data_IF_519055077456
#
_entry.id   IF_519055077456
#
_cell.length_a   1.000
_cell.length_b   1.000
_cell.length_c   1.000
_cell.angle_alpha   90.00
_cell.angle_beta   90.00
_cell.angle_gamma   90.00
#
_symmetry.space_group_name_H-M   'P 1'
#
loop_
_entity.id
_entity.type
_entity.pdbx_description
1 polymer ?
#
# COMPACT_ATOMS: atom_id res chain seq x y z
N UNK A 1 1.90 -12.21 -9.56
CA UNK A 1 0.11 -12.22 -8.77
C UNK A 1 -0.13 -11.38 -9.25
N UNK A 2 -1.16 -11.04 -9.96
CA UNK A 2 -1.52 -9.75 -10.66
C UNK A 2 -2.68 -9.35 -10.40
N UNK A 3 -2.91 -8.36 -9.49
CA UNK A 3 -3.96 -7.66 -9.29
C UNK A 3 -5.78 -7.43 -10.25
N UNK A 4 -6.22 -8.06 -10.18
CA UNK A 4 -7.25 -7.97 -11.36
C UNK A 4 -7.56 -9.00 -11.67
N UNK A 5 -6.47 -10.41 -11.62
CA UNK A 5 -6.67 -11.50 -12.54
C UNK A 5 -7.75 -12.24 -11.91
N UNK A 6 -8.33 -13.36 -12.85
CA UNK A 6 -9.45 -14.76 -11.62
C UNK A 6 -8.29 -15.19 -11.28
N UNK A 7 -8.00 -15.47 -9.57
CA UNK A 7 -7.30 -16.01 -8.83
C UNK A 7 -7.36 -17.07 -9.07
N UNK A 8 -6.87 -18.40 -10.08
CA UNK A 8 -6.99 -19.65 -9.87
C UNK A 8 -6.44 -20.02 -8.30
N UNK A 9 -7.63 -21.34 -8.00
CA UNK A 9 -6.82 -22.00 -6.76
C UNK A 9 -5.38 -22.43 -6.58
N UNK A 10 -4.47 -22.01 -6.06
CA UNK A 10 -3.19 -22.60 -5.83
C UNK A 10 -3.05 -24.23 -6.16
N UNK A 11 -2.06 -24.57 -6.70
CA UNK A 11 -2.30 -26.19 -6.85
C UNK A 11 -1.22 -26.70 -5.80
N UNK A 12 -1.59 -27.54 -5.67
CA UNK A 12 -0.88 -28.47 -4.42
C UNK A 12 0.56 -28.75 -5.22
N UNK A 13 1.44 -28.50 -4.62
CA UNK A 13 2.95 -29.05 -5.02
C UNK A 13 3.65 -29.43 -3.83
N UNK A 14 4.33 -30.25 -4.17
CA UNK A 14 5.16 -31.37 -3.71
C UNK A 14 6.79 -31.40 -3.36
N UNK A 15 7.18 -30.30 -4.36
CA UNK A 15 8.80 -29.33 -4.98
C UNK A 15 8.38 -27.75 -4.65
N UNK A 16 9.38 -26.83 -4.26
CA UNK A 16 9.37 -25.82 -3.87
C UNK A 16 9.20 -25.22 -5.36
N UNK A 17 7.92 -24.25 -5.08
CA UNK A 17 6.92 -23.06 -5.75
C UNK A 17 7.56 -21.67 -5.72
N UNK A 18 8.11 -21.14 -6.53
CA UNK A 18 8.41 -19.81 -6.62
C UNK A 18 6.84 -18.68 -6.32
N UNK A 19 6.39 -18.63 -6.78
CA UNK A 19 4.78 -18.29 -6.75
C UNK A 19 4.43 -18.76 -4.88
N UNK A 20 4.23 -19.83 -4.10
CA UNK A 20 4.06 -20.20 -3.01
C UNK A 20 5.30 -18.90 -1.60
N UNK A 21 4.07 -18.21 -1.05
CA UNK A 21 4.71 -17.53 0.22
C UNK A 21 5.47 -18.43 0.63
N UNK A 22 5.50 -19.64 1.23
CA UNK A 22 5.89 -20.39 2.17
C UNK A 22 7.13 -21.25 1.23
N UNK A 23 7.79 -21.27 0.43
CA UNK A 23 8.77 -22.06 -0.25
C UNK A 23 9.75 -21.25 -0.70
N UNK A 24 11.04 -21.07 -0.70
CA UNK A 24 11.45 -22.50 -0.46
C UNK A 24 11.78 -21.97 1.35
N UNK A 25 12.20 -22.62 2.13
CA UNK A 25 12.25 -22.38 3.58
C UNK A 25 13.65 -21.71 3.94
N UNK A 26 14.24 -20.42 3.94
CA UNK A 26 15.11 -20.19 4.31
C UNK A 26 15.03 -20.51 6.38
N UNK A 27 16.07 -20.95 6.75
CA UNK A 27 15.83 -20.69 8.68
C UNK A 27 15.74 -19.08 8.64
N UNK A 28 14.52 -19.20 9.44
CA UNK A 28 13.64 -18.13 9.84
C UNK A 28 14.57 -16.83 10.24
N UNK A 29 15.12 -16.09 9.69
CA UNK A 29 15.87 -14.53 10.25
C UNK A 29 15.43 -14.00 11.46
N UNK A 30 15.66 -13.45 12.36
CA UNK A 30 15.12 -12.95 13.57
C UNK A 30 14.57 -11.01 12.98
N UNK A 31 13.48 -11.18 12.28
CA UNK A 31 13.31 -9.81 12.24
C UNK A 31 11.81 -9.31 12.79
N UNK A 32 11.89 -8.21 12.61
CA UNK A 32 10.51 -7.33 13.41
C UNK A 32 10.26 -6.85 12.24
N UNK A 33 8.80 -7.17 12.35
CA UNK A 33 7.64 -6.56 11.65
C UNK A 33 7.31 -5.30 11.90
N UNK A 34 7.29 -4.01 11.58
CA UNK A 34 6.80 -2.83 11.77
C UNK A 34 5.22 -2.32 10.93
N UNK A 35 4.37 -2.96 11.58
CA UNK A 35 2.76 -3.30 10.88
C UNK A 35 2.06 -1.86 10.70
N UNK A 36 0.93 -2.26 10.53
CA UNK A 36 -0.18 -0.99 10.20
C UNK A 36 -0.24 -0.02 11.45
N UNK A 37 0.00 -0.98 12.90
CA UNK A 37 -0.31 0.34 14.20
C UNK A 37 1.25 1.33 14.21
N UNK A 38 2.69 0.87 13.42
CA UNK A 38 3.53 1.34 13.09
C UNK A 38 3.70 2.47 11.94
N UNK A 39 2.13 2.64 11.75
CA UNK A 39 2.03 4.24 9.78
C UNK A 39 3.03 5.42 11.04
N UNK A 40 3.92 5.68 10.49
CA UNK A 40 4.42 7.49 10.46
C UNK A 40 5.02 7.41 9.12
N UNK A 41 3.99 8.90 8.86
CA UNK A 41 4.63 9.39 7.47
C UNK A 41 5.13 10.54 7.78
N UNK A 42 6.22 10.79 8.72
CA UNK A 42 8.03 11.47 9.22
C UNK A 42 8.47 10.22 8.75
N UNK A 43 8.28 8.98 9.34
CA UNK A 43 9.42 8.10 9.10
C UNK A 43 9.47 7.62 7.90
N UNK A 44 8.09 7.45 7.14
CA UNK A 44 8.28 6.98 5.52
C UNK A 44 8.50 8.30 4.68
N UNK A 45 8.31 9.51 5.41
CA UNK A 45 8.93 10.37 4.03
C UNK A 45 10.46 10.01 4.40
N UNK A 46 11.55 10.43 5.35
CA UNK A 46 12.71 9.97 5.75
C UNK A 46 13.38 8.73 5.13
N UNK A 47 12.46 7.90 5.07
CA UNK A 47 12.76 6.18 3.95
C UNK A 47 12.86 6.76 2.76
N UNK A 48 11.59 7.49 2.50
CA UNK A 48 11.92 7.70 0.91
C UNK A 48 12.64 8.54 0.04
N UNK A 49 13.10 9.84 0.98
CA UNK A 49 14.32 10.42 0.67
C UNK A 49 15.67 9.64 0.70
N UNK A 50 16.02 8.73 1.84
CA UNK A 50 16.91 7.85 1.53
C UNK A 50 16.89 6.34 2.22
N UNK A 51 16.15 5.37 1.34
CA UNK A 51 15.91 4.27 1.49
C UNK A 51 16.83 3.05 2.42
N UNK A 52 18.00 3.80 2.27
CA UNK A 52 19.33 2.93 3.69
C UNK A 52 18.97 3.58 4.81
N UNK A 53 17.80 4.31 5.25
CA UNK A 53 17.25 4.62 6.13
C UNK A 53 16.63 3.70 7.37
N UNK A 54 15.71 2.59 6.32
CA UNK A 54 14.79 1.91 6.71
C UNK A 54 15.62 1.02 8.37
N UNK A 55 16.57 0.50 7.70
CA UNK A 55 17.47 -0.17 9.08
C UNK A 55 17.44 0.56 10.71
N UNK A 56 17.67 1.57 10.35
CA UNK A 56 18.25 2.28 11.79
C UNK A 56 17.28 3.22 11.85
N UNK A 57 15.98 3.54 11.19
CA UNK A 57 14.29 3.94 11.82
C UNK A 57 13.50 3.01 12.50
N UNK A 58 13.98 1.75 11.98
CA UNK A 58 12.97 0.50 12.04
C UNK A 58 14.05 -0.58 11.89
N UNK A 59 14.52 -0.81 13.42
CA UNK A 59 15.43 -1.90 14.15
C UNK A 59 14.79 -3.29 13.72
N UNK A 60 15.41 -4.24 12.92
CA UNK A 60 15.42 -5.77 12.46
C UNK A 60 13.96 -5.63 11.20
N UNK A 61 13.61 -4.39 10.81
CA UNK A 61 12.80 -4.20 9.09
C UNK A 61 13.76 -4.87 7.99
N UNK A 62 13.25 -5.55 7.12
CA UNK A 62 13.87 -6.34 6.31
C UNK A 62 13.86 -5.28 5.11
N UNK A 63 14.95 -4.97 4.21
CA UNK A 63 15.31 -4.22 3.29
C UNK A 63 14.01 -4.61 1.93
N UNK A 64 13.66 -3.64 1.53
CA UNK A 64 12.89 -4.21 0.05
C UNK A 64 13.76 -5.41 -0.86
N UNK A 65 14.67 -5.16 -1.54
CA UNK A 65 15.68 -5.32 -2.02
C UNK A 65 16.74 -7.01 -1.66
N UNK A 66 16.28 -7.22 -0.64
CA UNK A 66 17.43 -7.99 0.19
C UNK A 66 16.73 -9.43 -0.06
N UNK A 67 17.80 -9.96 -1.54
CA UNK A 67 17.27 -11.66 -1.14
C UNK A 67 18.05 -12.89 0.03
N UNK A 68 17.41 -13.64 0.05
CA UNK A 68 18.09 -14.79 0.76
C UNK A 68 18.83 -16.10 0.29
N UNK A 69 20.09 -15.90 0.92
CA UNK A 69 21.22 -16.55 0.20
C UNK A 69 21.14 -18.04 1.30
N UNK A 70 22.51 -19.00 0.90
CA UNK A 70 22.01 -20.44 1.37
C UNK A 70 22.82 -19.66 3.46
N UNK A 71 23.48 -18.82 3.11
CA UNK A 71 23.95 -18.05 4.78
C UNK A 71 23.47 -16.89 5.23
N UNK A 72 22.58 -16.98 4.98
CA UNK A 72 21.18 -15.85 5.40
C UNK A 72 21.41 -14.28 4.02
N UNK A 73 20.83 -13.21 4.47
CA UNK A 73 20.89 -12.12 3.70
C UNK A 73 22.46 -11.77 2.71
N UNK A 74 22.30 -11.99 1.63
CA UNK A 74 23.16 -10.94 0.25
C UNK A 74 21.86 -10.12 0.44
N UNK A 75 22.42 -8.95 0.60
CA UNK A 75 21.62 -7.64 0.32
C UNK A 75 22.05 -7.54 -1.44
N UNK A 76 20.43 -7.63 -2.44
CA UNK A 76 20.89 -8.04 -3.32
C UNK A 76 20.83 -6.36 -4.11
N UNK A 77 22.29 -5.67 -4.17
CA UNK A 77 22.37 -4.20 -4.73
C UNK A 77 21.62 -3.78 -5.70
N UNK A 78 20.00 -3.85 -5.73
CA UNK A 78 18.94 -2.66 -6.16
C UNK A 78 18.90 -2.07 -5.47
N UNK A 79 20.07 -0.80 -4.88
CA UNK A 79 19.63 0.24 -4.49
C UNK A 79 18.02 0.50 -4.79
N UNK A 80 17.67 0.88 -3.63
CA UNK A 80 16.14 1.60 -4.20
C UNK A 80 16.31 2.89 -4.32
N UNK A 81 16.14 3.03 -5.53
CA UNK A 81 16.31 4.56 -6.27
C UNK A 81 15.56 5.80 -5.10
N UNK A 82 15.72 6.77 -4.00
CA UNK A 82 15.37 7.59 -3.27
C UNK A 82 13.49 8.40 -4.66
N UNK A 83 12.87 8.04 -3.49
CA UNK A 83 11.56 8.78 -3.93
C UNK A 83 11.49 10.50 -3.72
N UNK A 84 12.43 11.40 -4.42
CA UNK A 84 12.31 12.51 -4.27
C UNK A 84 11.18 13.59 -4.21
N UNK A 85 11.04 14.24 -3.28
CA UNK A 85 9.72 15.70 -3.31
C UNK A 85 10.55 16.42 -4.55
N UNK A 86 9.82 16.87 -5.49
CA UNK A 86 9.69 18.06 -6.44
C UNK A 86 9.37 19.37 -5.60
N UNK A 87 10.72 19.78 -5.39
CA UNK A 87 10.60 21.10 -4.40
C UNK A 87 10.30 22.14 -5.43
N UNK A 88 10.58 21.95 -6.74
CA UNK A 88 10.13 22.97 -8.46
C UNK A 88 8.73 23.48 -7.69
N UNK A 89 7.70 22.42 -7.49
CA UNK A 89 6.13 22.57 -8.01
C UNK A 89 5.81 23.94 -6.80
N UNK A 90 5.13 24.55 -7.30
CA UNK A 90 3.98 25.71 -6.50
C UNK A 90 3.45 25.37 -5.80
N UNK A 91 3.22 23.75 -5.56
CA UNK A 91 2.94 22.92 -4.38
C UNK A 91 3.46 22.51 -3.41
N UNK A 92 3.01 22.24 -2.36
CA UNK A 92 3.74 21.16 -1.59
C UNK A 92 3.69 19.38 -1.40
N UNK A 93 4.51 18.43 -1.18
CA UNK A 93 4.04 17.11 -1.50
C UNK A 93 4.02 16.62 -0.07
N UNK A 94 3.34 15.75 -0.07
CA UNK A 94 3.03 15.00 1.59
C UNK A 94 3.82 13.24 1.36
N UNK A 95 4.57 12.78 2.10
CA UNK A 95 4.59 11.39 2.60
C UNK A 95 3.48 10.84 2.36
N UNK A 96 3.06 10.01 1.83
CA UNK A 96 1.70 9.04 1.65
C UNK A 96 1.89 7.68 1.63
N UNK A 97 1.03 6.65 2.55
CA UNK A 97 0.86 5.58 2.59
C UNK A 97 -0.16 5.06 1.34
N UNK A 98 0.48 4.49 0.80
CA UNK A 98 -0.37 3.32 -0.28
C UNK A 98 -1.35 2.76 0.22
N UNK A 99 -0.55 1.90 1.01
CA UNK A 99 -1.63 0.77 1.62
C UNK A 99 -1.57 1.90 3.14
N UNK A 100 -2.67 2.36 3.51
CA UNK A 100 -2.64 2.95 5.17
C UNK A 100 -2.68 1.84 5.92
N UNK A 101 -1.74 2.11 7.07
CA UNK A 101 -1.26 1.47 8.09
C UNK A 101 -2.18 1.30 9.23
N UNK A 102 -2.51 2.49 9.71
CA UNK A 102 -3.75 2.63 10.57
C UNK A 102 -5.17 2.25 10.37
N UNK A 103 -5.76 3.14 9.22
CA UNK A 103 -7.18 2.65 8.58
C UNK A 103 -7.53 1.36 8.17
N UNK A 104 -6.15 0.64 7.28
CA UNK A 104 -6.28 -0.43 6.64
C UNK A 104 -5.57 -1.79 6.93
N UNK A 105 -4.52 -1.95 6.75
CA UNK A 105 -3.69 -2.79 7.24
C UNK A 105 -3.94 -3.41 8.98
N UNK A 106 -3.79 -2.55 9.60
CA UNK A 106 -4.20 -2.47 11.13
C UNK A 106 -4.93 -3.39 11.39
N UNK A 107 -4.78 -4.38 12.20
CA UNK A 107 -6.27 -5.43 12.46
C UNK A 107 -6.78 -6.20 11.11
N UNK A 108 -5.99 -6.24 10.33
CA UNK A 108 -6.53 -6.67 8.98
C UNK A 108 -6.06 -8.39 9.12
N UNK A 109 -6.87 -9.10 8.51
CA UNK A 109 -6.30 -10.85 8.39
C UNK A 109 -4.92 -10.81 7.60
N UNK A 110 -4.75 -10.02 6.89
CA UNK A 110 -3.53 -9.87 6.06
C UNK A 110 -2.34 -9.48 6.74
N UNK A 111 -2.51 -8.89 8.11
CA UNK A 111 -1.66 -8.64 9.26
C UNK A 111 -0.94 -9.45 9.92
N UNK A 112 -1.97 -10.92 9.98
CA UNK A 112 -0.92 -12.01 10.50
C UNK A 112 -0.92 -13.17 9.89
N UNK A 113 -0.32 -12.52 8.26
CA UNK A 113 0.96 -13.30 7.53
C UNK A 113 2.13 -12.57 7.75
N UNK A 114 2.43 -11.42 7.85
CA UNK A 114 3.36 -10.67 8.30
C UNK A 114 4.00 -10.69 9.60
N UNK A 115 2.99 -10.92 10.61
CA UNK A 115 3.56 -10.78 11.87
C UNK A 115 3.60 -12.25 12.75
N UNK A 116 4.67 -12.28 13.47
CA UNK A 116 4.44 -13.58 14.42
C UNK A 116 3.17 -13.42 14.92
N UNK A 117 2.12 -14.53 14.80
CA UNK A 117 0.64 -14.86 15.12
C UNK A 117 -0.08 -16.63 15.18
N UNK A 118 -1.40 -16.07 15.39
CA UNK A 118 -1.29 -18.00 15.13
C UNK A 118 -1.20 -18.88 13.90
N UNK A 119 -1.32 -17.68 12.52
CA UNK A 119 -1.45 -17.75 11.35
C UNK A 119 0.21 -17.99 10.63
N UNK A 120 1.22 -17.32 11.31
CA UNK A 120 2.23 -17.20 10.89
C UNK A 120 3.83 -17.27 11.91
N UNK A 121 4.60 -18.44 12.08
CA UNK A 121 5.60 -18.72 13.09
C UNK A 121 6.45 -17.30 13.51
N UNK A 122 7.06 -16.55 13.08
CA UNK A 122 7.35 -15.38 12.82
C UNK A 122 7.53 -14.32 11.92
N UNK A 123 7.79 -13.23 12.85
CA UNK A 123 7.60 -11.74 11.89
C UNK A 123 8.51 -12.15 10.70
N UNK A 124 7.69 -11.28 9.26
CA UNK A 124 8.75 -11.59 8.14
C UNK A 124 9.00 -10.58 7.94
N UNK A 125 9.30 -9.48 8.93
CA UNK A 125 10.01 -8.46 8.49
C UNK A 125 9.94 -6.87 7.67
N UNK A 126 8.12 -7.08 7.30
CA UNK A 126 7.50 -6.08 6.45
C UNK A 126 7.31 -4.89 7.75
N UNK A 127 8.04 -3.83 6.81
CA UNK A 127 7.39 -2.32 7.03
C UNK A 127 6.68 -1.13 6.64
N UNK A 128 6.08 -1.12 7.20
CA UNK A 128 4.71 -0.37 6.34
C UNK A 128 5.00 1.18 6.04
N UNK A 129 6.41 1.73 6.75
CA UNK A 129 6.90 3.00 5.99
C UNK A 129 8.21 2.63 4.89
N UNK A 130 7.85 1.49 4.65
CA UNK A 130 9.23 1.48 3.36
C UNK A 130 8.25 2.18 2.31
N UNK A 131 9.91 2.12 1.71
CA UNK A 131 9.83 2.98 0.19
C UNK A 131 9.16 2.20 -1.28
N UNK A 132 8.83 1.08 -0.82
CA UNK A 132 7.66 0.07 -1.78
C UNK A 132 6.04 0.88 -1.20
N UNK A 133 5.89 1.38 -0.37
CA UNK A 133 4.17 1.41 0.16
C UNK A 133 4.35 3.17 0.37
N UNK A 134 5.33 3.76 -0.09
CA UNK A 134 5.33 5.36 -0.25
C UNK A 134 5.24 5.92 -1.51
N UNK A 135 4.25 6.92 -1.24
CA UNK A 135 4.47 8.04 -2.44
C UNK A 135 4.25 9.57 -2.20
N UNK A 136 4.93 10.16 -2.70
CA UNK A 136 4.65 11.82 -2.45
C UNK A 136 3.65 12.36 -2.96
N UNK A 137 2.17 12.67 -2.39
CA UNK A 137 1.07 13.13 -2.89
C UNK A 137 1.53 14.86 -2.54
N UNK A 138 0.87 15.10 -4.35
CA UNK A 138 0.50 16.60 -3.85
C UNK A 138 0.03 16.89 -3.04
N UNK A 139 0.03 18.07 -2.31
CA UNK A 139 -0.71 18.53 -1.33
C UNK A 139 -1.57 20.53 -1.86
N UNK A 140 -1.25 21.11 -0.92
CA UNK A 140 -1.68 22.49 -0.62
C UNK A 140 -0.35 23.35 -1.58
N UNK A 141 -0.93 24.20 -2.19
CA UNK A 141 -0.10 25.25 -2.77
C UNK A 141 0.30 25.75 -1.76
N UNK A 142 2.26 25.90 -1.85
CA UNK A 142 2.96 26.60 -0.99
C UNK A 142 2.52 27.67 -0.13
N UNK A 143 2.15 28.90 -0.94
CA UNK A 143 1.69 29.88 -0.26
C UNK A 143 0.36 29.66 0.74
N UNK A 144 -0.61 28.76 0.64
CA UNK A 144 -1.76 27.93 1.22
C UNK A 144 -1.55 27.76 2.20
N UNK A 145 -0.09 27.08 2.73
CA UNK A 145 0.21 26.12 3.53
C UNK A 145 -0.02 26.96 5.18
N UNK A 146 -0.91 25.97 5.76
CA UNK A 146 -1.54 26.85 7.33
C UNK A 146 -2.93 27.40 6.87
N UNK A 147 -3.19 28.05 5.56
CA UNK A 147 -4.49 28.70 5.33
C UNK A 147 -5.69 27.57 4.94
N UNK A 148 -5.14 26.45 4.66
CA UNK A 148 -6.32 25.07 3.91
C UNK A 148 -7.00 25.11 5.04
N UNK A 149 -8.40 25.06 4.93
CA UNK A 149 -9.02 24.51 5.77
C UNK A 149 -10.57 25.20 6.00
N UNK A 150 -11.77 25.06 6.84
CA UNK A 150 -12.43 25.54 7.25
C UNK A 150 -12.33 26.77 8.03
N UNK A 151 -12.47 27.95 8.03
CA UNK A 151 -12.28 29.48 8.86
C UNK A 151 -11.43 29.78 8.21
N UNK A 152 -10.13 29.24 7.43
CA UNK A 152 -8.71 29.82 7.65
C UNK A 152 -8.64 31.09 5.94
N UNK A 153 -10.07 31.41 5.31
CA UNK A 153 -9.78 32.67 4.79
C UNK A 153 -10.21 32.06 3.49
N UNK A 154 -10.06 30.98 3.06
CA UNK A 154 -10.49 30.62 1.45
C UNK A 154 -11.94 29.29 1.74
N UNK A 155 -12.39 30.09 0.65
CA UNK A 155 -13.85 29.40 0.94
C UNK A 155 -14.37 28.00 -0.14
N UNK A 156 -15.13 27.28 -0.02
CA UNK A 156 -15.03 26.15 -0.67
C UNK A 156 -14.71 26.05 -2.20
N UNK A 157 -15.19 26.67 -2.61
CA UNK A 157 -15.09 26.98 -4.45
C UNK A 157 -13.51 27.23 -4.40
N UNK A 158 -12.76 28.28 -4.12
CA UNK A 158 -11.70 28.83 -3.71
C UNK A 158 -10.58 27.28 -3.57
N UNK A 159 -11.34 26.59 -2.63
CA UNK A 159 -9.97 25.11 -2.29
C UNK A 159 -10.43 24.26 -3.16
N UNK A 160 -11.68 24.16 -3.98
CA UNK A 160 -11.37 23.38 -5.01
C UNK A 160 -10.94 23.81 -6.23
N UNK A 161 -11.13 24.91 -6.73
CA UNK A 161 -9.67 25.61 -7.78
C UNK A 161 -8.26 25.22 -7.60
N UNK A 162 -8.39 25.73 -6.64
CA UNK A 162 -6.66 25.38 -6.20
C UNK A 162 -6.39 23.86 -6.19
N UNK A 163 -7.13 23.25 -5.44
CA UNK A 163 -7.00 21.57 -5.58
C UNK A 163 -6.57 21.13 -7.05
N UNK A 164 -7.69 21.31 -8.08
CA UNK A 164 -7.60 20.97 -9.53
C UNK A 164 -6.57 21.16 -9.99
N UNK A 165 -5.63 23.15 -9.77
CA UNK A 165 -4.86 23.50 -10.39
C UNK A 165 -3.92 22.80 -10.04
N UNK A 166 -3.45 21.92 -8.79
CA UNK A 166 -2.58 20.89 -8.47
C UNK A 166 -2.54 20.18 -8.97
N UNK A 167 -3.97 19.12 -9.08
CA UNK A 167 -4.03 17.75 -9.67
C UNK A 167 -4.00 17.68 -10.91
N UNK A 168 -4.05 19.02 -12.11
CA UNK A 168 -3.79 19.06 -13.13
C UNK A 168 -2.47 18.86 -13.26
N UNK A 169 -1.47 19.61 -12.19
CA UNK A 169 0.20 20.22 -12.56
C UNK A 169 0.24 18.91 -12.05
N UNK A 170 0.37 18.12 -11.13
CA UNK A 170 0.93 16.75 -10.63
C UNK A 170 0.74 15.74 -11.74
N UNK A 171 -0.55 15.60 -12.38
CA UNK A 171 -1.04 14.28 -13.31
C UNK A 171 -1.33 13.67 -12.05
N UNK A 172 -2.00 13.55 -10.79
CA UNK A 172 -2.37 12.79 -9.54
C UNK A 172 -3.51 13.46 -8.94
N UNK A 173 -3.98 12.51 -7.94
CA UNK A 173 -4.47 12.82 -6.57
C UNK A 173 -3.94 13.69 -5.56
N UNK A 174 -4.94 14.71 -5.40
CA UNK A 174 -4.05 15.62 -3.96
C UNK A 174 -4.63 14.86 -2.86
N UNK A 175 -3.23 14.54 -1.87
CA UNK A 175 -3.94 14.31 -0.64
C UNK A 175 -4.24 14.85 -0.02
N UNK A 176 -5.73 15.80 0.73
CA UNK A 176 -6.18 16.95 1.23
C UNK A 176 -7.49 16.21 2.44
N UNK A 177 -7.22 16.13 3.42
CA UNK A 177 -8.25 15.38 4.12
C UNK A 177 -8.40 14.16 4.28
N UNK A 178 -9.36 14.01 5.00
CA UNK A 178 -9.95 12.49 5.12
C UNK A 178 -10.08 11.79 3.98
N UNK A 179 -9.76 10.28 4.13
CA UNK A 179 -9.64 9.27 2.91
C UNK A 179 -10.98 8.56 3.07
N UNK A 180 -11.68 8.48 3.82
CA UNK A 180 -13.13 8.34 3.76
C UNK A 180 -14.21 8.71 3.01
N UNK A 181 -13.60 8.75 1.23
CA UNK A 181 -14.66 9.81 0.90
C UNK A 181 -15.97 8.66 0.05
N UNK A 182 -16.76 8.80 -0.04
CA UNK A 182 -17.98 8.11 -0.35
C UNK A 182 -18.79 9.26 -1.76
N UNK A 183 -19.31 8.97 -2.42
CA UNK A 183 -19.57 9.05 -3.87
C UNK A 183 -20.95 9.24 -3.86
N UNK A 184 -21.88 10.40 -3.66
CA UNK A 184 -23.31 10.51 -3.53
C UNK A 184 -23.86 9.87 -4.96
N UNK A 185 -23.22 9.92 -5.61
CA UNK A 185 -23.60 9.46 -7.04
C UNK A 185 -23.32 7.82 -7.51
N UNK A 186 -22.66 7.59 -6.69
CA UNK A 186 -22.78 6.02 -6.63
C UNK A 186 -22.51 5.42 -4.72
N UNK A 187 -24.26 5.32 -4.30
CA UNK A 187 -24.08 4.87 -3.21
C UNK A 187 -23.44 3.38 -2.89
N UNK A 188 -23.96 2.51 -3.65
CA UNK A 188 -23.15 0.68 -3.65
C UNK A 188 -21.56 0.89 -3.59
N UNK A 189 -21.14 1.69 -3.83
CA UNK A 189 -19.44 2.34 -4.28
C UNK A 189 -19.03 1.29 -5.57
N UNK A 190 -19.92 0.50 -6.11
CA UNK A 190 -19.50 -0.19 -7.51
C UNK A 190 -18.65 0.39 -8.40
N UNK A 191 -18.67 1.51 -8.58
CA UNK A 191 -17.78 2.46 -9.33
C UNK A 191 -16.43 3.03 -9.01
N UNK A 192 -17.37 3.84 -7.88
CA UNK A 192 -16.11 4.80 -7.29
C UNK A 192 -16.16 4.60 -5.68
N UNK A 193 -14.91 3.28 -5.46
CA UNK A 193 -14.87 3.00 -4.23
C UNK A 193 -14.19 3.95 -3.32
N UNK A 194 -14.52 3.84 -1.99
CA UNK A 194 -13.57 4.71 -0.94
C UNK A 194 -12.36 3.98 -0.63
N UNK A 195 -11.16 4.95 -0.97
CA UNK A 195 -10.07 4.56 -0.44
C UNK A 195 -9.20 3.00 0.12
N UNK A 196 -9.94 3.64 1.50
CA UNK A 196 -9.78 2.67 2.74
C UNK A 196 -10.71 1.53 2.58
N UNK A 197 -12.16 1.64 1.81
CA UNK A 197 -12.88 0.20 1.99
C UNK A 197 -12.02 -0.55 0.58
N UNK A 198 -11.70 0.12 -0.22
CA UNK A 198 -11.03 -0.25 -1.60
C UNK A 198 -9.45 -1.15 -1.15
N UNK A 199 -8.97 -0.57 0.05
CA UNK A 199 -7.32 -1.37 0.75
C UNK A 199 -8.03 -2.34 1.01
N UNK A 200 -8.62 -2.40 1.91
CA UNK A 200 -9.73 -3.41 3.09
C UNK A 200 -9.66 -4.37 2.15
N UNK A 201 -10.97 -4.16 1.38
CA UNK A 201 -10.92 -5.50 0.58
C UNK A 201 -10.18 -6.15 -0.29
N UNK A 202 -9.06 -5.47 -0.97
CA UNK A 202 -8.01 -6.25 -1.84
C UNK A 202 -6.95 -6.85 0.03
N UNK A 203 -6.44 -6.23 0.77
CA UNK A 203 -6.33 -6.95 1.75
C UNK A 203 -7.12 -7.95 2.25
N UNK A 204 -8.26 -8.46 2.73
CA UNK A 204 -8.73 -9.42 2.67
C UNK A 204 -8.67 -10.57 1.57
N UNK A 205 -8.64 -9.98 0.24
CA UNK A 205 -8.44 -11.03 -0.98
C UNK A 205 -7.45 -11.70 -0.75
N UNK A 206 -6.01 -10.85 -0.32
CA UNK A 206 -4.91 -11.15 -0.57
C UNK A 206 -4.60 -12.07 0.64
N UNK A 207 -5.16 -11.86 1.75
CA UNK A 207 -5.06 -12.80 3.17
C UNK A 207 -6.03 -14.22 2.89
N UNK A 208 -7.12 -14.17 2.06
CA UNK A 208 -7.50 -15.41 1.89
C UNK A 208 -6.54 -16.36 0.69
N UNK A 209 -6.05 -15.36 -0.12
CA UNK A 209 -5.01 -16.35 -1.25
C UNK A 209 -4.01 -16.79 -0.45
N UNK A 210 -2.97 -15.87 0.62
CA UNK A 210 -2.07 -16.63 1.65
C UNK A 210 -2.61 -17.68 2.43
N UNK A 211 -3.47 -18.02 2.58
CA UNK A 211 -4.37 -18.79 3.64
C UNK A 211 -4.33 -20.22 2.75
N UNK A 212 -4.84 -19.85 0.83
CA UNK A 212 -5.13 -21.12 0.42
C UNK A 212 -3.85 -21.52 -0.17
N UNK A 213 -2.48 -21.16 -0.76
CA UNK A 213 -1.20 -21.87 -0.31
C UNK A 213 -0.79 -22.47 0.75
N UNK A 214 -1.12 -21.62 2.04
CA UNK A 214 -0.42 -22.04 3.28
C UNK A 214 -1.32 -23.52 3.22
N UNK A 215 -2.72 -23.60 2.78
CA UNK A 215 -3.30 -25.17 2.58
C UNK A 215 -2.70 -26.08 2.04
N UNK A 216 -2.22 -25.35 0.47
CA UNK A 216 -1.93 -26.41 -0.08
C UNK A 216 -0.54 -26.71 -0.02
N UNK A 217 0.26 -26.14 0.08
CA UNK A 217 1.70 -26.29 0.42
C UNK A 217 2.08 -27.19 1.15
N UNK A 218 3.27 -27.97 1.01
CA UNK A 218 3.97 -29.32 1.25
C UNK A 218 4.28 -29.17 2.45
N UNK A 219 5.33 -27.76 2.93
CA UNK A 219 5.90 -27.66 3.71
C UNK A 219 5.18 -26.87 5.29
N UNK A 220 3.88 -26.49 4.48
CA UNK A 220 3.03 -26.18 5.77
C UNK A 220 2.51 -27.21 6.16
N UNK A 221 1.53 -28.40 5.55
CA UNK A 221 1.38 -29.20 5.56
C UNK A 221 2.36 -30.11 6.67
N UNK A 222 3.70 -30.61 6.61
CA UNK A 222 4.51 -31.15 7.25
C UNK A 222 4.84 -30.17 8.67
N UNK A 223 4.53 -29.03 8.25
CA UNK A 223 5.27 -28.17 9.93
C UNK A 223 3.78 -28.49 10.69
N UNK A 224 2.08 -28.16 10.27
CA UNK A 224 1.37 -28.29 10.86
C UNK A 224 0.70 -30.18 11.31
N UNK A 225 1.42 -31.10 10.82
CA UNK A 225 1.74 -32.35 11.44
C UNK A 225 2.94 -32.24 12.47
N UNK A 226 3.84 -31.55 12.72
CA UNK A 226 5.29 -31.26 13.88
C UNK A 226 4.14 -30.28 14.60
N UNK A 227 2.84 -29.98 14.64
CA UNK A 227 2.25 -28.70 15.72
C UNK A 227 2.82 -27.65 15.82
N UNK A 228 4.15 -27.08 14.64
CA UNK A 228 4.28 -25.87 13.65
C UNK A 228 3.20 -25.35 12.98
N UNK A 229 3.36 -23.80 13.35
CA UNK A 229 2.83 -22.98 12.68
C UNK A 229 3.08 -23.14 11.25
N UNK A 230 2.93 -22.18 10.16
CA UNK A 230 3.74 -21.92 8.62
C UNK A 230 4.45 -21.06 9.14
N UNK A 231 5.46 -20.60 7.95
CA UNK A 231 6.62 -19.43 8.21
C UNK A 231 6.16 -18.87 7.02
N UNK A 232 5.40 -17.90 6.41
CA UNK A 232 5.57 -16.84 5.46
C UNK A 232 6.74 -16.48 5.14
N UNK A 233 7.49 -16.36 3.81
CA UNK A 233 8.81 -15.87 3.36
C UNK A 233 8.17 -14.33 3.07
N UNK A 234 9.49 -13.99 2.54
CA UNK A 234 9.26 -12.55 1.97
C UNK A 234 8.71 -12.21 0.89
N UNK A 235 8.26 -13.20 -0.26
CA UNK A 235 7.33 -13.52 -0.93
C UNK A 235 5.84 -12.60 -0.68
N UNK A 236 5.61 -13.14 0.31
CA UNK A 236 4.17 -12.12 0.82
C UNK A 236 4.43 -10.08 0.69
N UNK A 237 5.73 -9.87 1.06
CA UNK A 237 5.51 -8.45 0.55
C UNK A 237 5.87 -8.37 -0.65
N UNK A 238 6.00 -9.06 -1.06
CA UNK A 238 6.21 -8.90 -3.39
C UNK A 238 4.86 -8.50 -3.50
N UNK A 239 3.67 -9.06 -2.57
CA UNK A 239 2.57 -9.26 -2.84
C UNK A 239 1.41 -7.58 -2.45
N UNK A 240 2.22 -7.28 -1.15
CA UNK A 240 1.86 -6.23 -1.24
C UNK A 240 1.94 -4.68 -1.65
N UNK A 241 3.74 -5.01 -1.91
CA UNK A 241 4.33 -3.98 -2.84
C UNK A 241 3.65 -4.23 -4.14
N UNK A 242 2.94 -5.13 -5.11
CA UNK A 242 2.23 -4.80 -6.01
C UNK A 242 0.58 -4.03 -5.79
N UNK A 243 0.16 -4.35 -4.27
CA UNK A 243 -0.83 -3.83 -4.22
C UNK A 243 -0.36 -2.21 -4.15
N UNK A 244 0.59 -1.92 -3.53
CA UNK A 244 0.89 -0.56 -3.28
C UNK A 244 1.39 0.45 -4.69
N UNK A 245 2.08 -0.52 -5.72
CA UNK A 245 1.90 -0.21 -7.06
C UNK A 245 0.84 -0.03 -7.52
N UNK A 246 -0.13 -0.98 -7.81
CA UNK A 246 -1.61 -0.87 -8.30
C UNK A 246 -2.55 0.50 -7.85
N UNK A 247 -2.02 0.47 -6.31
CA UNK A 247 -2.72 1.97 -5.74
C UNK A 247 -2.44 3.11 -6.72
N UNK A 248 -1.28 3.16 -6.46
CA UNK A 248 -0.46 4.43 -6.70
C UNK A 248 -0.67 4.99 -8.52
N UNK A 249 -1.01 3.50 -9.65
CA UNK A 249 -1.73 3.55 -10.49
C UNK A 249 -2.95 4.04 -10.60
N UNK A 250 -4.12 3.86 -9.72
CA UNK A 250 -5.29 4.32 -9.59
C UNK A 250 -5.64 5.53 -9.06
N UNK A 251 -4.33 6.14 -8.20
CA UNK A 251 -4.33 7.98 -8.01
C UNK A 251 -2.99 8.77 -8.89
N UNK A 252 -2.87 8.00 -9.42
CA UNK A 252 -1.83 8.84 -10.56
C UNK A 252 -2.53 8.65 -11.74
N UNK A 253 -1.60 9.97 -13.05
CA UNK A 253 -2.50 9.38 -14.48
C UNK A 253 -3.60 10.09 -15.01
N UNK A 254 -4.36 10.09 -15.97
CA UNK A 254 -5.76 10.70 -16.29
C UNK A 254 -6.55 10.67 -15.11
N UNK A 255 -7.46 11.31 -14.66
CA UNK A 255 -8.06 11.79 -14.04
C UNK A 255 -9.58 10.99 -14.55
N UNK A 256 -9.93 10.83 -15.53
CA UNK A 256 -10.80 9.59 -16.24
C UNK A 256 -10.79 8.61 -16.08
N UNK A 257 -9.62 7.65 -15.56
CA UNK A 257 -9.59 6.61 -14.69
C UNK A 257 -9.45 6.20 -13.79
N UNK A 258 -9.52 7.10 -12.54
CA UNK A 258 -9.65 7.01 -11.14
C UNK A 258 -11.00 6.29 -10.86
N UNK A 259 -10.87 5.35 -10.27
CA UNK A 259 -11.77 4.60 -9.03
C UNK A 259 -12.07 4.67 -7.87
N UNK A 260 -11.07 5.30 -7.33
CA UNK A 260 -10.72 5.60 -5.92
C UNK A 260 -10.15 7.02 -5.53
N UNK A 261 -10.42 7.84 -4.34
CA UNK A 261 -10.62 8.80 -4.44
C UNK A 261 -9.94 9.29 -2.80
N UNK A 262 -8.70 9.85 -3.05
CA UNK A 262 -7.42 10.14 -1.37
C UNK A 262 -8.08 11.43 -0.94
N UNK A 263 -9.01 11.85 -1.65
CA UNK A 263 -10.22 13.40 -1.32
C UNK A 263 -10.94 13.80 -1.85
N UNK A 264 -12.18 14.39 -1.27
CA UNK A 264 -13.20 14.63 -1.55
C UNK A 264 -13.26 15.56 -2.93
N UNK A 265 -11.80 16.43 -3.19
CA UNK A 265 -11.56 17.81 -4.40
C UNK A 265 -11.55 16.65 -5.02
N UNK A 266 -10.42 15.24 -5.31
CA UNK A 266 -10.02 14.31 -6.32
C UNK A 266 -11.37 13.86 -7.01
N UNK A 267 -12.31 13.69 -6.37
CA UNK A 267 -13.66 12.98 -6.33
C UNK A 267 -14.33 14.37 -7.69
N UNK A 268 -14.42 15.46 -7.29
CA UNK A 268 -15.35 16.62 -7.62
C UNK A 268 -14.23 16.94 -8.95
N UNK A 269 -13.08 16.71 -8.68
CA UNK A 269 -12.38 16.82 -9.89
C UNK A 269 -12.37 15.88 -11.06
N UNK A 270 -12.56 14.60 -10.85
CA UNK A 270 -12.82 13.40 -11.37
C UNK A 270 -14.71 13.71 -12.19
N UNK A 271 -15.45 13.86 -11.24
CA UNK A 271 -16.90 14.21 -11.63
C UNK A 271 -17.17 14.51 -13.24
N UNK A 272 -16.61 15.71 -13.24
CA UNK A 272 -16.91 16.17 -15.30
C UNK A 272 -16.22 15.02 -16.81
N UNK A 273 -15.57 14.33 -15.48
CA UNK A 273 -15.49 13.41 -17.19
C UNK A 273 -15.46 11.59 -16.85
N UNK A 274 -16.59 11.76 -15.68
CA UNK A 274 -17.14 10.48 -15.31
C UNK A 274 -18.12 9.86 -16.54
N UNK A 275 -17.88 9.01 -17.04
CA UNK A 275 -18.85 8.18 -17.89
C UNK A 275 -19.94 7.82 -17.32
N UNK A 276 -19.42 7.59 -16.06
CA UNK A 276 -20.44 6.60 -15.53
C UNK A 276 -22.25 6.93 -14.95
N UNK A 277 -21.86 8.55 -14.73
CA UNK A 277 -23.22 8.74 -14.33
C UNK A 277 -24.01 8.87 -15.74
N UNK A 278 -23.61 9.70 -16.91
CA UNK A 278 -23.78 10.28 -18.08
C UNK A 278 -25.05 8.70 -18.12
N UNK A 279 -24.76 7.75 -17.75
CA UNK A 279 -25.73 6.57 -18.24
C UNK A 279 -27.23 6.56 -17.99
N UNK A 280 -27.79 7.39 -16.65
CA UNK A 280 -28.49 8.10 -15.86
C UNK A 280 -29.54 8.89 -16.40
N UNK A 281 -29.36 9.51 -17.56
CA UNK A 281 -30.19 10.76 -18.55
C UNK A 281 -30.64 10.16 -19.66
#
# INVERSE_FOLDING_TARGET
MDLGEIIAPPVAHTKPNEKCPFCPPPAPVEYTTHAGEKNDSKKLASIMKSPSQLVPLQSGARPQTAKVGPNGYVQEQQKLEPRLEDETKFYTHQAHHLISGNQALKKSPMEKWILASEANEKDTGYSVNSTGNGFWAPSVPKELVGKWGPGKGLSNPQRQEWAEKVMKSANAQAHIGPHNISDPDDPSGDKHQSYDKYIKAKLIAISDRVKAWSDECYQCKDAKKSNKKPQATYAVHDVLDRLSNHLQTQITGSRSNWKIFLSKYSLAYHTPVCTHCRERS
#
